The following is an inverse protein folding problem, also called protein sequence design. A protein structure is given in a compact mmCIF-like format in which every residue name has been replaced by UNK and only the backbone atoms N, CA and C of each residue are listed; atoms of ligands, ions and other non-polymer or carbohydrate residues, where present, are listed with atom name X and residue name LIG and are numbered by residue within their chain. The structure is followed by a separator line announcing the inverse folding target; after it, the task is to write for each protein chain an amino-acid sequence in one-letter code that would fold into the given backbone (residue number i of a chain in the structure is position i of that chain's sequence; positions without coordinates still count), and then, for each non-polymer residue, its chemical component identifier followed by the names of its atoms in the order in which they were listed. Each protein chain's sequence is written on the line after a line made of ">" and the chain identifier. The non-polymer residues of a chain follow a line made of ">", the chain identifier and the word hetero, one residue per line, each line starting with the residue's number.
data_IF_125296847882
#
_entry.id   IF_125296847882
#
_cell.length_a   1.000
_cell.length_b   1.000
_cell.length_c   1.000
_cell.angle_alpha   90.00
_cell.angle_beta   90.00
_cell.angle_gamma   90.00
#
_symmetry.space_group_name_H-M   'P 1'
#
loop_
_entity.id
_entity.type
_entity.pdbx_description
1 polymer ?
#
# COMPACT_ATOMS: atom_id res chain seq x y z
N UNK A 1 -24.36 -34.42 7.64
CA UNK A 1 -24.98 -33.11 7.58
C UNK A 1 -23.90 -32.40 7.92
N UNK A 2 -23.65 -31.72 7.04
CA UNK A 2 -22.89 -30.32 6.58
C UNK A 2 -23.32 -29.23 7.44
N UNK A 3 -23.34 -28.75 8.24
CA UNK A 3 -23.22 -27.01 8.55
C UNK A 3 -22.73 -26.67 7.79
N UNK A 4 -23.73 -25.74 7.05
CA UNK A 4 -23.19 -24.87 5.82
C UNK A 4 -22.80 -23.42 7.23
N UNK A 5 -21.83 -23.22 7.22
CA UNK A 5 -21.21 -22.23 8.36
C UNK A 5 -21.48 -21.09 7.70
N UNK A 6 -22.31 -20.00 8.59
CA UNK A 6 -22.84 -18.89 7.88
C UNK A 6 -21.92 -17.73 7.40
N UNK A 7 -21.79 -17.32 6.20
CA UNK A 7 -20.60 -16.56 5.94
C UNK A 7 -21.64 -15.10 6.50
N UNK A 8 -20.92 -14.35 7.11
CA UNK A 8 -21.39 -13.46 8.00
C UNK A 8 -21.53 -11.85 6.88
N UNK A 9 -22.72 -11.96 6.47
CA UNK A 9 -23.00 -10.44 5.95
C UNK A 9 -22.75 -9.44 6.42
N UNK A 10 -22.61 -8.05 5.40
CA UNK A 10 -21.89 -6.99 6.19
C UNK A 10 -23.28 -6.00 5.41
N UNK A 11 -23.75 -5.81 7.02
CA UNK A 11 -24.72 -4.34 6.36
C UNK A 11 -24.46 -3.22 6.93
N UNK A 12 -24.60 -2.08 6.08
CA UNK A 12 -23.72 -1.16 5.94
C UNK A 12 -24.93 -0.09 5.88
N UNK A 13 -25.58 0.66 7.34
CA UNK A 13 -26.87 1.49 7.08
C UNK A 13 -25.92 3.08 6.88
N UNK A 14 -27.38 3.19 6.72
CA UNK A 14 -27.35 5.28 6.22
C UNK A 14 -26.74 5.41 4.83
N UNK A 15 -26.47 4.78 4.16
CA UNK A 15 -26.09 4.98 2.82
C UNK A 15 -26.79 5.08 2.08
N UNK A 16 -27.29 6.90 1.59
CA UNK A 16 -27.82 7.03 0.24
C UNK A 16 -27.81 6.72 -0.77
N UNK A 17 -28.59 6.91 -1.44
CA UNK A 17 -28.53 6.34 -3.17
C UNK A 17 -27.09 6.99 -3.84
N UNK A 18 -26.76 7.89 -3.79
CA UNK A 18 -25.67 8.91 -4.11
C UNK A 18 -24.78 8.35 -3.86
N UNK A 19 -24.75 8.15 -2.69
CA UNK A 19 -23.23 7.34 -1.94
C UNK A 19 -22.98 5.57 -2.29
N UNK A 20 -24.25 5.09 -2.08
CA UNK A 20 -24.16 3.42 -2.78
C UNK A 20 -24.01 3.56 -4.32
N UNK A 21 -24.20 4.38 -5.36
CA UNK A 21 -23.58 4.91 -6.71
C UNK A 21 -22.38 5.27 -6.62
N UNK A 22 -21.97 5.92 -5.72
CA UNK A 22 -20.03 6.00 -5.74
C UNK A 22 -19.57 4.72 -6.02
N UNK A 23 -19.85 4.19 -4.47
CA UNK A 23 -19.16 2.78 -4.06
C UNK A 23 -19.16 1.81 -5.43
N UNK A 24 -20.36 1.89 -6.15
CA UNK A 24 -20.31 0.77 -6.86
C UNK A 24 -20.05 1.51 -8.43
N UNK A 25 -19.55 2.66 -8.46
CA UNK A 25 -19.02 2.77 -9.40
C UNK A 25 -17.38 2.86 -9.46
N UNK A 26 -16.68 2.86 -7.96
CA UNK A 26 -15.36 2.52 -7.78
C UNK A 26 -15.94 0.78 -7.95
N UNK A 27 -16.51 0.04 -7.63
CA UNK A 27 -16.51 -1.71 -7.98
C UNK A 27 -16.27 -1.88 -9.15
N UNK A 28 -17.38 -0.79 -10.28
CA UNK A 28 -17.09 -1.11 -11.57
C UNK A 28 -15.84 -0.73 -12.23
N UNK A 29 -15.16 0.52 -11.87
CA UNK A 29 -13.63 0.81 -12.29
C UNK A 29 -12.45 -0.27 -12.45
N UNK A 30 -12.76 -1.12 -11.12
CA UNK A 30 -12.06 -2.32 -11.18
C UNK A 30 -12.33 -3.55 -11.61
N UNK A 31 -13.30 -3.03 -12.43
CA UNK A 31 -13.79 -4.61 -13.41
C UNK A 31 -14.75 -5.92 -12.50
N UNK A 32 -14.85 -5.44 -11.11
CA UNK A 32 -15.40 -6.27 -10.05
C UNK A 32 -17.31 -6.60 -10.25
N UNK A 33 -17.52 -5.44 -10.97
CA UNK A 33 -19.15 -5.48 -11.18
C UNK A 33 -19.25 -5.04 -12.76
N UNK A 34 -19.83 -5.34 -13.51
CA UNK A 34 -19.83 -5.07 -14.83
C UNK A 34 -20.90 -3.98 -14.90
N UNK A 35 -22.59 -4.37 -14.80
CA UNK A 35 -23.29 -3.23 -14.62
C UNK A 35 -23.71 -3.08 -13.36
N UNK A 36 -23.77 -1.95 -12.78
CA UNK A 36 -24.10 -1.71 -11.38
C UNK A 36 -25.51 -1.70 -11.70
N UNK A 37 -26.32 -2.34 -10.74
CA UNK A 37 -27.56 -1.98 -10.15
C UNK A 37 -27.72 -2.29 -8.42
N UNK A 38 -29.11 -2.26 -8.47
CA UNK A 38 -28.76 -2.58 -6.68
C UNK A 38 -29.22 -3.79 -6.32
N UNK A 39 -28.82 -4.55 -6.71
CA UNK A 39 -28.31 -5.74 -6.02
C UNK A 39 -27.83 -6.84 -7.46
N UNK A 40 -26.61 -7.71 -7.13
CA UNK A 40 -25.91 -8.51 -7.84
C UNK A 40 -25.13 -9.62 -7.32
N UNK A 41 -23.81 -10.44 -8.16
CA UNK A 41 -23.21 -10.89 -7.73
C UNK A 41 -21.70 -9.83 -7.78
N UNK A 42 -20.57 -9.96 -7.32
CA UNK A 42 -19.35 -9.50 -8.09
C UNK A 42 -18.04 -10.14 -7.32
N UNK A 43 -16.95 -10.39 -7.69
CA UNK A 43 -15.82 -10.91 -7.67
C UNK A 43 -14.78 -10.38 -6.95
N UNK A 44 -13.87 -10.14 -6.03
CA UNK A 44 -13.32 -9.29 -5.61
C UNK A 44 -12.41 -9.61 -4.64
N UNK A 45 -10.77 -10.04 -5.52
CA UNK A 45 -9.71 -10.39 -4.99
C UNK A 45 -10.20 -12.03 -5.13
N UNK A 46 -10.93 -12.81 -6.56
CA UNK A 46 -10.97 -13.75 -6.54
C UNK A 46 -12.39 -14.74 -5.29
N UNK A 47 -12.80 -13.45 -4.28
CA UNK A 47 -13.87 -13.81 -3.56
C UNK A 47 -14.97 -13.96 -4.16
N UNK A 48 -16.10 -14.54 -4.65
CA UNK A 48 -17.28 -14.29 -4.54
C UNK A 48 -17.95 -13.60 -4.00
N UNK A 49 -18.72 -12.20 -3.98
CA UNK A 49 -19.53 -12.19 -3.00
C UNK A 49 -21.07 -11.27 -3.74
N UNK A 50 -21.98 -11.52 -2.77
CA UNK A 50 -23.47 -10.78 -3.50
C UNK A 50 -23.79 -9.55 -3.24
N UNK A 51 -24.33 -8.69 -3.71
CA UNK A 51 -24.55 -7.70 -2.89
C UNK A 51 -25.80 -7.21 -3.27
N UNK A 52 -26.98 -6.45 -2.23
CA UNK A 52 -28.27 -5.60 -2.19
C UNK A 52 -27.89 -4.30 -1.71
N UNK A 53 -28.97 -3.37 -2.16
CA UNK A 53 -29.02 -2.39 -2.04
C UNK A 53 -30.36 -1.82 -1.82
N UNK A 54 -30.88 -1.83 -0.78
CA UNK A 54 -32.49 -1.06 -0.51
C UNK A 54 -32.74 0.36 -0.67
N UNK A 55 -33.22 0.83 -1.36
CA UNK A 55 -33.45 2.41 -1.59
C UNK A 55 -34.08 2.76 -0.12
N UNK A 56 -34.91 1.97 0.27
CA UNK A 56 -35.85 2.65 1.21
C UNK A 56 -35.49 2.66 2.52
N UNK A 57 -34.72 1.52 2.96
CA UNK A 57 -34.09 1.29 4.09
C UNK A 57 -32.70 2.18 4.00
N UNK A 58 -32.24 2.06 2.84
CA UNK A 58 -30.81 3.01 2.77
C UNK A 58 -29.42 1.93 3.53
N UNK A 59 -29.81 0.81 2.99
CA UNK A 59 -28.95 -0.46 3.26
C UNK A 59 -28.17 -1.10 2.33
N UNK A 60 -27.44 -1.60 2.58
CA UNK A 60 -26.00 -2.00 1.59
C UNK A 60 -25.69 -3.04 2.16
N UNK A 61 -26.28 -4.24 1.97
CA UNK A 61 -25.76 -5.72 2.14
C UNK A 61 -25.07 -6.46 1.57
N UNK A 62 -23.91 -6.62 1.84
CA UNK A 62 -22.50 -7.50 1.30
C UNK A 62 -22.13 -8.91 1.79
N UNK A 63 -22.64 -9.70 1.10
CA UNK A 63 -22.05 -11.28 1.44
C UNK A 63 -21.31 -11.84 0.73
N UNK A 64 -19.85 -12.58 1.84
CA UNK A 64 -19.29 -13.00 1.29
C UNK A 64 -19.84 -14.62 0.66
N UNK A 65 -19.71 -15.21 -0.51
CA UNK A 65 -20.27 -16.10 -1.26
C UNK A 65 -19.84 -17.31 -0.92
N UNK A 66 -17.74 -17.50 -0.31
CA UNK A 66 -17.51 -18.54 -0.14
C UNK A 66 -16.76 -17.82 1.04
N UNK A 67 -16.05 -18.52 2.12
CA UNK A 67 -15.02 -18.20 3.06
C UNK A 67 -14.01 -17.45 2.37
N UNK A 68 -13.29 -16.35 2.94
CA UNK A 68 -12.32 -15.95 2.71
C UNK A 68 -11.40 -15.66 3.41
N UNK A 69 -9.96 -15.90 3.28
CA UNK A 69 -8.52 -15.44 4.12
C UNK A 69 -8.62 -14.07 3.87
N UNK A 70 -8.86 -13.35 2.36
CA UNK A 70 -8.51 -12.49 1.72
C UNK A 70 -9.14 -11.26 1.91
N UNK A 71 -10.19 -11.46 1.64
CA UNK A 71 -11.84 -10.56 1.87
C UNK A 71 -12.36 -10.75 3.47
N UNK A 72 -12.37 -10.00 3.89
CA UNK A 72 -13.03 -9.79 5.42
C UNK A 72 -14.28 -8.99 5.49
N UNK A 73 -15.42 -9.41 6.67
CA UNK A 73 -16.29 -8.31 6.68
C UNK A 73 -15.49 -6.90 7.44
N UNK A 74 -14.88 -7.04 7.77
CA UNK A 74 -14.12 -5.83 8.24
C UNK A 74 -13.43 -4.90 7.35
N UNK A 75 -13.10 -5.20 6.39
CA UNK A 75 -12.43 -4.83 4.97
C UNK A 75 -13.56 -4.41 4.14
N UNK A 76 -14.61 -5.20 3.88
CA UNK A 76 -15.83 -4.75 3.20
C UNK A 76 -16.54 -3.35 3.51
N UNK A 77 -16.65 -3.03 4.96
CA UNK A 77 -17.16 -2.48 5.76
C UNK A 77 -16.16 -1.06 5.36
N UNK A 78 -14.77 -1.53 5.48
CA UNK A 78 -13.94 0.04 5.16
C UNK A 78 -13.42 0.32 4.20
N UNK A 79 -14.05 -0.50 2.99
CA UNK A 79 -14.07 0.27 1.56
C UNK A 79 -15.33 0.42 1.40
N UNK A 80 -16.36 0.50 1.23
CA UNK A 80 -17.66 1.39 1.30
C UNK A 80 -17.43 2.49 2.50
N UNK A 81 -17.36 2.51 3.66
CA UNK A 81 -17.22 3.47 4.29
C UNK A 81 -16.23 4.93 3.63
N UNK A 82 -15.24 4.50 2.92
CA UNK A 82 -14.53 5.11 2.36
C UNK A 82 -14.89 5.40 1.42
N UNK A 83 -15.62 5.24 0.60
CA UNK A 83 -15.67 5.49 -0.84
C UNK A 83 -17.49 6.44 -0.65
N UNK A 84 -18.04 6.04 0.25
CA UNK A 84 -19.26 6.79 0.93
C UNK A 84 -18.45 8.32 0.69
N UNK A 85 -18.19 8.84 1.41
CA UNK A 85 -17.14 10.30 1.75
C UNK A 85 -16.09 10.75 0.55
N UNK A 86 -15.91 9.42 -0.55
CA UNK A 86 -14.78 10.27 -1.67
C UNK A 86 -15.27 11.44 -2.09
N UNK A 87 -14.82 12.81 -2.53
CA UNK A 87 -15.02 13.84 -2.94
C UNK A 87 -15.10 13.63 -4.69
N UNK A 88 -16.17 14.19 -5.03
CA UNK A 88 -16.51 14.07 -6.20
C UNK A 88 -15.59 14.65 -7.74
N UNK A 89 -14.69 15.44 -7.02
CA UNK A 89 -13.62 15.60 -7.55
C UNK A 89 -11.92 14.46 -7.96
N UNK A 90 -12.80 13.59 -6.95
CA UNK A 90 -11.78 12.41 -7.55
C UNK A 90 -12.39 11.29 -8.50
N UNK A 91 -13.61 11.60 -8.71
CA UNK A 91 -14.24 10.80 -10.09
C UNK A 91 -14.17 11.05 -11.37
N UNK A 92 -12.75 11.51 -11.67
CA UNK A 92 -12.93 12.25 -13.33
C UNK A 92 -12.60 11.06 -14.07
N UNK A 93 -13.69 10.95 -15.13
CA UNK A 93 -13.79 9.98 -16.58
C UNK A 93 -12.57 9.56 -17.51
N UNK A 94 -10.98 9.82 -16.77
CA UNK A 94 -9.99 9.73 -17.71
C UNK A 94 -9.34 8.45 -16.32
N UNK A 95 -9.97 7.28 -16.35
CA UNK A 95 -9.47 6.41 -15.20
C UNK A 95 -8.52 5.59 -16.23
N UNK A 96 -7.35 6.20 -16.63
CA UNK A 96 -6.46 4.56 -16.04
C UNK A 96 -5.85 4.26 -14.73
N UNK A 97 -6.90 4.45 -13.80
CA UNK A 97 -6.83 4.09 -12.46
C UNK A 97 -6.21 2.23 -12.10
N UNK A 98 -5.40 2.30 -11.52
CA UNK A 98 -4.81 0.96 -10.73
C UNK A 98 -5.47 0.55 -9.73
N UNK A 99 -5.21 -0.59 -9.72
CA UNK A 99 -5.87 -1.70 -8.17
C UNK A 99 -5.71 -0.81 -7.48
N UNK A 100 -6.32 -1.18 -6.23
CA UNK A 100 -6.35 -0.83 -4.82
C UNK A 100 -4.87 -0.87 -4.61
N UNK A 101 -3.54 -0.14 -4.86
CA UNK A 101 -2.43 -0.57 -5.45
C UNK A 101 -1.78 -1.35 -3.67
N UNK A 102 -1.02 -2.65 -3.77
CA UNK A 102 -0.11 -3.19 -3.42
C UNK A 102 1.20 -2.19 -3.15
N UNK A 103 1.38 -1.14 -2.96
CA UNK A 103 2.25 -0.47 -2.89
C UNK A 103 3.76 -0.99 -1.98
N UNK A 104 4.71 -0.78 -3.14
CA UNK A 104 5.75 -1.76 -2.79
C UNK A 104 6.89 -0.37 -3.06
N UNK A 105 7.69 -0.60 -1.77
CA UNK A 105 9.01 -0.05 -1.83
C UNK A 105 10.36 -0.73 -1.34
N UNK A 106 11.49 -1.01 -2.61
CA UNK A 106 12.27 -1.80 -2.56
C UNK A 106 13.79 -0.87 -2.21
N UNK A 107 14.10 -0.74 -1.02
CA UNK A 107 15.04 0.30 -0.56
C UNK A 107 16.78 -0.42 -0.97
N UNK A 108 17.43 0.06 -1.99
CA UNK A 108 18.81 -1.02 -1.71
C UNK A 108 20.41 -0.09 -1.52
N UNK A 109 20.99 -0.16 -0.78
CA UNK A 109 21.93 0.74 -0.05
C UNK A 109 23.45 0.41 -1.09
N UNK A 110 23.91 1.02 -1.62
CA UNK A 110 25.09 1.37 -1.98
C UNK A 110 26.22 1.63 -0.59
N UNK A 111 27.27 1.22 0.08
CA UNK A 111 27.44 1.48 0.97
C UNK A 111 28.87 1.94 0.51
N UNK A 112 29.33 2.98 0.12
CA UNK A 112 30.45 3.45 -0.12
C UNK A 112 31.32 4.13 0.70
N UNK A 113 30.71 4.20 1.72
CA UNK A 113 31.11 5.17 2.88
C UNK A 113 32.37 4.58 3.65
N UNK A 114 33.17 3.53 3.38
CA UNK A 114 33.83 3.30 4.27
C UNK A 114 33.99 2.08 5.48
N UNK A 115 32.71 2.53 6.37
CA UNK A 115 32.13 2.01 7.48
C UNK A 115 31.28 0.68 7.04
N UNK A 116 31.41 0.31 7.96
CA UNK A 116 30.19 -0.97 8.23
C UNK A 116 29.26 0.00 8.29
N UNK A 117 27.49 -0.28 7.97
CA UNK A 117 26.52 0.39 8.42
C UNK A 117 25.57 -0.66 9.19
N UNK A 118 25.25 -0.34 9.77
CA UNK A 118 24.75 -0.96 11.45
C UNK A 118 22.62 -0.58 11.32
N UNK A 119 22.07 -1.49 11.29
CA UNK A 119 20.70 -0.61 10.98
C UNK A 119 20.56 -0.82 12.75
N UNK A 120 19.72 0.80 13.46
CA UNK A 120 19.84 1.07 14.36
C UNK A 120 18.43 1.34 15.14
N UNK A 121 17.36 0.96 13.99
CA UNK A 121 15.90 1.74 14.17
C UNK A 121 15.39 1.76 13.02
N UNK A 122 13.90 1.46 12.90
CA UNK A 122 12.99 1.75 12.20
C UNK A 122 11.40 2.12 12.89
N UNK A 123 11.09 3.52 11.44
CA UNK A 123 10.04 3.79 12.33
C UNK A 123 8.59 3.22 11.21
N UNK A 124 7.65 2.95 11.04
CA UNK A 124 6.63 2.59 10.22
C UNK A 124 5.14 3.29 10.51
N UNK A 125 4.89 4.64 9.75
CA UNK A 125 3.92 5.23 9.75
C UNK A 125 2.75 4.51 9.31
N UNK A 126 2.95 3.68 7.75
CA UNK A 126 1.80 3.17 6.99
C UNK A 126 2.62 2.17 6.69
N UNK A 127 1.71 1.13 6.73
CA UNK A 127 1.73 -0.21 5.99
C UNK A 127 2.71 -0.99 6.57
N UNK A 128 3.61 -2.38 6.51
CA UNK A 128 3.83 -2.92 6.80
C UNK A 128 5.85 -2.84 6.28
N UNK A 129 6.89 -2.98 7.14
CA UNK A 129 8.38 -2.83 6.57
C UNK A 129 8.84 -3.59 7.31
N UNK A 130 10.07 -4.78 6.34
CA UNK A 130 11.41 -5.57 6.75
C UNK A 130 12.35 -4.75 6.58
N UNK A 131 13.70 -5.02 7.67
CA UNK A 131 14.88 -5.07 7.22
C UNK A 131 15.24 -6.41 6.52
N UNK A 132 15.76 -6.61 5.62
CA UNK A 132 16.26 -7.70 4.96
C UNK A 132 17.30 -7.57 5.36
N UNK A 133 18.34 -6.16 5.34
CA UNK A 133 20.11 -6.47 5.99
C UNK A 133 20.60 -5.26 7.03
N UNK A 134 20.41 -5.87 7.88
CA UNK A 134 20.92 -5.42 9.43
C UNK A 134 22.07 -4.76 9.49
N UNK A 135 23.16 -5.59 8.43
CA UNK A 135 24.60 -4.72 8.59
C UNK A 135 24.78 -4.97 7.17
N UNK A 136 25.62 -3.85 7.00
CA UNK A 136 26.19 -3.52 4.98
C UNK A 136 27.49 -3.21 5.13
N UNK A 137 28.46 -4.34 4.48
CA UNK A 137 29.59 -3.96 4.54
C UNK A 137 30.09 -2.55 3.74
N UNK A 138 31.52 -1.98 4.16
CA UNK A 138 31.57 -1.11 2.80
C UNK A 138 32.45 -1.61 2.05
N UNK A 139 31.84 -1.65 0.67
CA UNK A 139 31.81 -1.68 -1.23
C UNK A 139 30.61 -2.35 -1.57
N UNK A 140 29.65 -3.00 -1.22
CA UNK A 140 28.62 -3.67 -0.55
C UNK A 140 27.49 -2.82 -1.30
N UNK A 141 26.54 -3.59 -1.75
CA UNK A 141 25.34 -3.08 -2.61
C UNK A 141 23.91 -3.94 -2.52
N UNK A 142 23.20 -3.71 -1.67
CA UNK A 142 22.67 -4.59 -0.90
C UNK A 142 21.05 -4.46 -1.09
N UNK A 143 20.21 -5.34 -0.77
CA UNK A 143 18.50 -4.86 -0.94
C UNK A 143 18.44 -4.95 0.48
N UNK A 144 18.36 -3.75 1.37
CA UNK A 144 18.32 -3.66 2.47
C UNK A 144 16.85 -3.55 3.48
N UNK A 145 15.87 -3.19 2.61
CA UNK A 145 14.76 -2.91 3.32
C UNK A 145 13.65 -2.98 1.96
N UNK A 146 12.59 -3.64 2.37
CA UNK A 146 11.51 -4.49 2.07
C UNK A 146 10.11 -3.16 2.92
N UNK A 147 9.56 -2.52 1.90
CA UNK A 147 8.38 -1.89 3.00
C UNK A 147 6.81 -2.01 1.70
N UNK A 148 5.73 -2.58 2.44
CA UNK A 148 4.58 -2.78 1.77
C UNK A 148 3.28 -2.04 2.17
N UNK A 149 2.46 -2.09 1.50
CA UNK A 149 0.97 -1.81 1.76
C UNK A 149 0.79 -2.57 3.09
N UNK A 150 0.08 -2.57 4.10
CA UNK A 150 -0.20 -3.56 4.69
C UNK A 150 -1.50 -3.95 4.16
N UNK A 151 -1.24 -5.71 4.36
CA UNK A 151 -2.33 -6.69 3.30
C UNK A 151 -3.73 -5.85 3.55
N UNK A 152 -4.76 -5.81 2.60
CA UNK A 152 -5.81 -5.76 2.48
C UNK A 152 -6.08 -3.76 3.26
N UNK A 153 -5.17 -3.41 2.93
CA UNK A 153 -5.16 -1.98 3.26
C UNK A 153 -4.70 -1.21 1.82
N UNK A 154 -5.63 0.09 1.57
CA UNK A 154 -5.69 1.35 0.80
C UNK A 154 -4.43 2.11 1.01
N UNK A 155 -3.84 2.39 2.40
CA UNK A 155 -2.74 3.18 3.09
C UNK A 155 -1.47 2.65 2.35
N UNK A 156 -0.93 3.17 2.17
CA UNK A 156 0.26 2.58 1.21
C UNK A 156 1.73 2.55 2.10
N UNK A 157 2.76 2.54 1.72
CA UNK A 157 4.05 2.39 2.38
C UNK A 157 4.56 3.71 3.32
N UNK A 158 4.70 3.75 4.12
CA UNK A 158 5.26 5.38 4.40
C UNK A 158 5.96 4.82 5.89
N UNK A 159 7.39 5.51 5.99
CA UNK A 159 8.28 4.76 7.51
C UNK A 159 9.62 5.45 7.27
N UNK A 160 10.36 5.05 7.86
CA UNK A 160 12.36 5.78 8.07
C UNK A 160 12.74 4.36 8.44
N UNK A 161 14.10 4.92 8.40
CA UNK A 161 15.05 3.60 8.85
C UNK A 161 16.32 4.53 9.24
N UNK A 162 16.58 3.92 9.98
CA UNK A 162 17.94 4.54 10.31
C UNK A 162 19.18 3.66 10.75
N UNK A 163 20.26 3.89 9.61
CA UNK A 163 21.95 3.16 9.69
C UNK A 163 22.60 3.88 10.80
N UNK A 164 23.22 3.51 11.78
CA UNK A 164 24.49 3.73 12.26
C UNK A 164 25.96 3.82 11.13
N UNK A 165 26.64 4.74 11.01
CA UNK A 165 27.72 4.48 10.05
C UNK A 165 28.90 4.50 11.50
N UNK A 166 28.74 5.15 12.34
CA UNK A 166 29.96 5.42 13.40
C UNK A 166 29.26 5.63 14.82
N UNK A 167 30.04 5.87 16.15
CA UNK A 167 29.62 6.35 16.91
C UNK A 167 28.56 7.64 17.11
N UNK A 168 28.46 8.51 16.41
CA UNK A 168 27.74 9.77 16.41
C UNK A 168 27.08 10.13 14.83
N UNK A 169 27.23 9.12 14.17
CA UNK A 169 26.85 9.75 12.77
C UNK A 169 25.98 8.13 12.39
N UNK A 170 24.93 9.25 11.70
CA UNK A 170 23.41 8.16 11.23
C UNK A 170 23.26 8.43 9.60
N UNK A 171 22.91 7.51 9.40
CA UNK A 171 21.97 7.53 7.70
C UNK A 171 20.54 7.65 7.92
N UNK A 172 19.46 8.25 8.14
CA UNK A 172 18.19 7.98 7.77
C UNK A 172 17.39 8.23 6.42
N UNK A 173 16.66 7.03 6.21
CA UNK A 173 16.36 6.97 5.20
C UNK A 173 14.94 7.14 5.16
N UNK A 174 14.31 8.15 4.83
CA UNK A 174 12.55 8.00 4.59
C UNK A 174 11.66 7.58 3.49
N UNK A 175 10.90 6.95 3.32
CA UNK A 175 10.25 6.68 2.10
C UNK A 175 8.67 6.77 1.94
N UNK A 176 7.69 6.85 0.96
CA UNK A 176 6.42 7.13 0.90
C UNK A 176 6.23 6.83 -0.24
N UNK A 177 5.20 5.56 -0.67
CA UNK A 177 4.46 5.67 -1.60
C UNK A 177 2.77 5.54 -1.26
N UNK A 178 2.68 6.48 -2.27
CA UNK A 178 0.54 6.29 -1.39
C UNK A 178 0.29 6.49 -3.10
N UNK A 179 0.69 6.08 -4.03
CA UNK A 179 0.16 5.65 -5.39
C UNK A 179 1.04 6.54 -6.40
N UNK A 180 1.20 6.72 -7.45
CA UNK A 180 1.78 7.18 -8.86
C UNK A 180 2.40 8.48 -8.69
N UNK A 181 1.76 9.61 -7.77
CA UNK A 181 1.85 10.93 -8.22
C UNK A 181 2.86 11.43 -6.48
N UNK A 182 2.53 10.36 -5.46
CA UNK A 182 2.70 10.58 -3.99
C UNK A 182 3.55 9.60 -3.90
N UNK A 183 5.06 9.92 -4.13
CA UNK A 183 5.96 8.89 -4.11
C UNK A 183 7.24 9.68 -3.56
N UNK A 184 8.35 9.33 -2.28
CA UNK A 184 9.01 9.84 -2.05
C UNK A 184 10.10 9.14 -1.36
N UNK A 185 11.69 8.82 -2.23
CA UNK A 185 12.19 8.37 -0.82
C UNK A 185 13.48 9.65 -0.97
N UNK A 186 13.86 9.52 0.29
CA UNK A 186 14.91 10.39 0.87
C UNK A 186 15.74 10.72 1.65
N UNK A 187 17.45 10.66 1.85
CA UNK A 187 18.09 9.96 2.53
C UNK A 187 19.12 11.38 3.28
N UNK A 188 18.93 11.50 4.50
CA UNK A 188 19.80 12.61 4.88
C UNK A 188 20.91 11.78 5.96
N UNK A 189 21.92 12.54 5.90
CA UNK A 189 23.04 12.67 7.72
C UNK A 189 22.59 13.10 8.78
N UNK A 190 22.73 12.84 9.95
CA UNK A 190 22.40 13.13 11.18
C UNK A 190 23.65 12.71 11.97
N UNK A 191 24.75 13.75 12.38
CA UNK A 191 25.62 13.73 13.55
C UNK A 191 26.68 14.81 13.45
N UNK A 192 28.09 14.27 13.84
CA UNK A 192 28.46 15.28 14.53
C UNK A 192 29.97 15.09 13.10
N UNK A 193 29.61 13.72 12.24
CA UNK A 193 30.71 12.99 11.16
C UNK A 193 29.74 13.84 10.23
N UNK A 194 28.30 14.01 10.26
CA UNK A 194 27.97 14.16 8.88
C UNK A 194 27.94 14.96 7.64
N UNK A 195 28.89 15.66 7.70
CA UNK A 195 29.43 16.47 6.54
C UNK A 195 30.85 16.06 5.89
N UNK A 196 31.40 14.73 6.38
CA UNK A 196 32.26 13.96 6.15
C UNK A 196 31.91 12.80 5.14
N UNK A 197 30.12 12.93 4.66
CA UNK A 197 29.56 11.96 4.43
C UNK A 197 28.85 12.69 3.12
N UNK A 198 28.41 11.94 1.81
CA UNK A 198 27.53 12.57 1.34
C UNK A 198 26.38 11.23 0.69
N UNK A 199 25.33 11.53 0.49
CA UNK A 199 23.99 10.87 0.33
C UNK A 199 23.66 11.15 -1.41
N UNK A 200 23.16 10.20 -2.36
CA UNK A 200 22.56 10.43 -3.05
C UNK A 200 21.58 9.34 -3.40
N UNK A 201 20.08 9.96 -3.68
CA UNK A 201 19.04 9.12 -4.10
C UNK A 201 18.39 9.21 -5.18
N UNK A 202 18.71 7.70 -5.82
CA UNK A 202 17.79 7.26 -7.33
C UNK A 202 16.97 6.34 -7.66
N UNK A 203 16.71 6.17 -8.73
CA UNK A 203 15.74 5.47 -8.20
C UNK A 203 14.22 5.37 -7.63
N UNK A 204 14.19 6.92 -7.38
CA UNK A 204 12.62 7.32 -6.89
C UNK A 204 11.04 6.99 -7.55
N UNK A 205 11.65 7.04 -8.92
CA UNK A 205 10.41 6.85 -10.05
C UNK A 205 9.47 5.55 -9.36
N UNK A 206 8.37 5.94 -9.49
CA UNK A 206 7.60 4.46 -9.55
C UNK A 206 6.89 3.94 -11.06
N UNK A 207 6.70 2.53 -10.87
CA UNK A 207 6.34 1.61 -11.98
C UNK A 207 5.21 0.89 -11.60
N UNK A 208 4.45 1.00 -12.19
CA UNK A 208 3.50 -0.27 -12.12
C UNK A 208 3.67 -1.65 -12.75
N UNK A 209 3.94 -2.78 -11.76
CA UNK A 209 4.40 -4.03 -12.07
C UNK A 209 2.89 -4.76 -12.76
N UNK A 210 2.88 -5.61 -13.37
CA UNK A 210 1.88 -6.14 -13.91
C UNK A 210 2.20 -8.02 -14.05
N UNK A 211 3.57 -8.40 -13.71
CA UNK A 211 4.23 -9.40 -13.97
C UNK A 211 3.77 -10.60 -13.04
N UNK A 212 3.03 -10.29 -11.99
CA UNK A 212 2.64 -11.50 -11.22
C UNK A 212 1.57 -12.06 -10.94
N UNK A 213 1.20 -13.24 -10.56
CA UNK A 213 0.19 -14.20 -9.81
C UNK A 213 -0.86 -13.39 -8.66
N UNK A 214 0.03 -12.19 -8.44
CA UNK A 214 -0.64 -11.17 -7.39
C UNK A 214 -1.23 -10.17 -7.65
N UNK A 215 -1.45 -10.12 -8.75
CA UNK A 215 -2.15 -8.68 -9.85
C UNK A 215 -1.31 -7.76 -9.90
N UNK A 216 -1.88 -6.32 -10.26
CA UNK A 216 -0.94 -5.29 -10.51
C UNK A 216 -0.33 -4.43 -9.32
N UNK A 217 0.44 -4.31 -9.11
CA UNK A 217 0.95 -3.27 -8.02
C UNK A 217 1.90 -1.55 -8.75
N UNK A 218 2.17 -0.95 -7.15
CA UNK A 218 2.66 -0.12 -7.88
C UNK A 218 4.26 -0.06 -7.02
N UNK A 219 4.98 0.14 -7.27
CA UNK A 219 6.49 -0.27 -6.93
C UNK A 219 7.01 1.01 -6.86
N UNK A 220 8.45 1.22 -6.18
CA UNK A 220 9.35 1.99 -5.84
C UNK A 220 10.93 1.62 -5.50
N UNK A 221 11.66 1.73 -6.07
CA UNK A 221 13.00 0.55 -5.67
C UNK A 221 14.20 1.99 -6.08
N UNK A 222 13.95 2.45 -5.27
CA UNK A 222 15.19 3.32 -4.90
C UNK A 222 16.19 3.01 -4.19
N UNK A 223 17.51 3.42 -4.65
CA UNK A 223 19.10 3.23 -4.40
C UNK A 223 19.56 4.28 -3.60
N UNK A 224 20.19 4.47 -2.64
CA UNK A 224 20.59 4.99 -1.72
C UNK A 224 22.36 4.66 -1.59
N UNK A 225 22.68 5.57 -2.08
CA UNK A 225 24.36 5.71 -1.93
C UNK A 225 24.87 6.39 -0.91
N UNK A 226 25.78 5.90 -0.49
CA UNK A 226 26.26 6.84 0.78
C UNK A 226 27.97 6.58 0.34
N UNK A 227 28.47 7.81 0.22
CA UNK A 227 30.02 7.89 -0.04
C UNK A 227 30.53 8.46 0.78
N UNK A 228 32.07 9.12 1.19
CA UNK A 228 32.67 9.86 1.74
C UNK A 228 32.68 11.31 0.77
N UNK A 229 32.44 12.72 1.40
CA UNK A 229 31.87 14.20 0.88
C UNK A 229 33.22 14.53 -0.26
#
# INVERSE_FOLDING_TARGET
>A
MSETQSTDAVVIENLSLEEAERVFHFLQSFGYIKNPATSGAMVVMGSPLSYAYDKASKTLEIQLLMPSTIVTPAKIRAVVERERFRPEGLLGSVASELPAADNHVEITINNASGHLLVNSGRDVTKGVSRVIESRIAAGDEVLAIEARSATWSVVGAEGSVTYQIDAQTFLIIDYFLEGELFHQCSAMLKGVNAARYKTTVSGTGTRCVCESDRGPWLEMTPTVKIEKA
#
